data_IF_929932640878
#
_entry.id   IF_929932640878
#
_cell.length_a   1.000
_cell.length_b   1.000
_cell.length_c   1.000
_cell.angle_alpha   90.00
_cell.angle_beta   90.00
_cell.angle_gamma   90.00
#
_symmetry.space_group_name_H-M   'P 1'
#
loop_
_entity.id
_entity.type
_entity.pdbx_description
1 polymer ?
#
# COMPACT_ATOMS: atom_id res chain seq x y z
N UNK A 1 2.28 0.29 0.53
CA UNK A 1 1.69 0.32 -0.99
C UNK A 1 2.30 0.24 -2.05
N UNK A 2 2.14 -0.54 -3.19
CA UNK A 2 3.06 -0.52 -4.30
C UNK A 2 2.26 0.37 -5.55
N UNK A 3 2.21 1.50 -5.80
CA UNK A 3 1.91 2.00 -7.31
C UNK A 3 2.16 2.63 -8.09
N UNK A 4 2.02 2.43 -9.45
CA UNK A 4 2.82 3.33 -10.44
C UNK A 4 4.34 2.75 -10.44
N UNK A 5 4.66 1.14 -10.53
CA UNK A 5 6.17 0.48 -10.78
C UNK A 5 5.52 -0.04 -11.84
N UNK A 6 6.89 -0.47 -11.96
CA UNK A 6 7.50 -1.36 -13.46
C UNK A 6 6.78 -3.03 -13.00
N UNK A 7 7.46 -3.20 -11.90
CA UNK A 7 6.60 -4.08 -10.96
C UNK A 7 6.27 -4.44 -9.88
N UNK A 8 5.28 -4.78 -9.69
CA UNK A 8 4.02 -5.13 -8.40
C UNK A 8 5.23 -5.64 -7.26
N UNK A 9 4.45 -6.39 -5.83
CA UNK A 9 5.07 -7.13 -4.74
C UNK A 9 5.38 -8.48 -5.90
N UNK A 10 6.94 -8.92 -5.97
CA UNK A 10 7.87 -10.00 -6.36
C UNK A 10 8.48 -10.21 -5.18
N UNK A 11 8.41 -11.69 -4.81
CA UNK A 11 9.47 -12.69 -4.28
C UNK A 11 10.62 -13.29 -5.39
N UNK A 12 11.34 -12.90 -5.40
CA UNK A 12 12.71 -13.00 -6.07
C UNK A 12 13.71 -14.43 -5.51
N UNK A 13 14.40 -15.43 -5.90
CA UNK A 13 15.61 -16.11 -5.76
C UNK A 13 14.61 -16.96 -4.66
N UNK A 14 15.25 -17.67 -3.59
CA UNK A 14 14.69 -18.55 -2.66
C UNK A 14 13.63 -17.71 -1.28
N UNK A 15 12.72 -17.69 -2.12
CA UNK A 15 11.81 -16.96 -0.04
C UNK A 15 11.09 -18.70 0.56
N UNK A 16 10.89 -18.05 1.62
CA UNK A 16 10.01 -18.98 2.91
C UNK A 16 8.56 -19.21 2.63
N UNK A 17 7.98 -20.06 3.05
CA UNK A 17 6.59 -20.37 3.23
C UNK A 17 5.48 -19.56 4.22
N UNK A 18 6.41 -18.40 4.76
CA UNK A 18 5.99 -17.94 6.33
C UNK A 18 5.60 -16.52 5.78
N UNK A 19 5.94 -16.00 4.74
CA UNK A 19 5.41 -14.65 4.34
C UNK A 19 4.14 -13.97 3.46
N UNK A 20 3.65 -13.21 4.12
CA UNK A 20 2.02 -12.74 4.24
C UNK A 20 1.73 -11.68 3.75
N UNK A 21 1.01 -11.63 3.02
CA UNK A 21 0.93 -10.32 2.15
C UNK A 21 -0.87 -9.86 2.15
N UNK A 22 -0.98 -8.97 3.31
CA UNK A 22 -2.62 -8.42 4.06
C UNK A 22 -2.65 -7.29 3.73
N UNK A 23 -3.63 -7.23 2.93
CA UNK A 23 -4.43 -5.47 3.14
C UNK A 23 -3.56 -4.37 2.34
N UNK A 24 -2.83 -4.76 1.17
CA UNK A 24 -1.98 -3.71 0.42
C UNK A 24 -3.03 -3.59 -0.27
N UNK A 25 -2.40 -2.05 -0.88
CA UNK A 25 -2.87 -1.55 -2.22
C UNK A 25 -1.48 -1.85 -2.95
N UNK A 26 -2.28 -2.15 -4.65
CA UNK A 26 -1.45 -2.65 -5.42
C UNK A 26 -2.03 -2.41 -6.94
N UNK A 27 -1.30 -1.68 -7.50
CA UNK A 27 -2.47 -1.46 -8.69
C UNK A 27 -0.64 -0.33 -9.50
N UNK A 28 -1.90 -0.01 -11.18
CA UNK A 28 -0.96 0.41 -12.13
C UNK A 28 0.76 0.04 -12.05
N UNK A 29 0.84 -1.16 -12.19
CA UNK A 29 2.38 -2.10 -12.11
C UNK A 29 2.27 -2.05 -13.14
N UNK A 30 3.20 -1.98 -14.31
CA UNK A 30 3.03 -2.57 -15.74
C UNK A 30 3.60 -3.75 -16.24
N UNK A 31 4.27 -4.60 -15.51
CA UNK A 31 4.45 -5.80 -15.80
C UNK A 31 3.38 -6.78 -15.01
N UNK A 32 3.35 -6.47 -13.58
CA UNK A 32 2.53 -7.22 -12.71
C UNK A 32 1.89 -6.78 -11.55
N UNK A 33 1.13 -7.24 -10.68
CA UNK A 33 0.93 -6.44 -9.32
C UNK A 33 1.57 -7.39 -8.66
N UNK A 34 1.21 -9.11 -8.45
CA UNK A 34 1.96 -10.00 -7.97
C UNK A 34 2.73 -11.36 -8.52
N UNK A 35 4.03 -11.77 -8.53
CA UNK A 35 4.40 -12.74 -8.57
C UNK A 35 4.48 -13.12 -7.27
N UNK A 36 4.17 -14.22 -6.64
CA UNK A 36 4.49 -14.51 -5.33
C UNK A 36 4.38 -16.35 -6.22
N UNK A 37 5.57 -17.02 -4.97
CA UNK A 37 5.67 -18.48 -4.76
C UNK A 37 5.60 -19.12 -4.12
N UNK A 38 5.66 -20.39 -3.88
CA UNK A 38 5.63 -20.96 -2.29
C UNK A 38 4.14 -21.25 -2.76
N UNK A 39 3.47 -21.24 -3.71
CA UNK A 39 1.69 -21.40 -3.73
C UNK A 39 0.74 -20.37 -2.74
N UNK A 40 1.93 -19.25 -2.05
CA UNK A 40 1.59 -18.06 -1.68
C UNK A 40 0.47 -16.86 -1.96
N UNK A 41 -0.58 -16.75 -1.44
CA UNK A 41 -1.47 -15.47 -2.08
C UNK A 41 -1.59 -14.16 -1.24
N UNK A 42 -2.06 -13.47 -2.21
CA UNK A 42 -2.30 -11.83 -1.22
C UNK A 42 -3.64 -12.28 -0.71
N UNK A 43 -3.92 -11.12 0.51
CA UNK A 43 -5.62 -11.24 0.72
C UNK A 43 -6.03 -9.57 1.05
N UNK A 44 -7.22 -9.50 1.23
CA UNK A 44 -7.68 -7.86 1.24
C UNK A 44 -6.87 -6.88 0.32
N UNK A 45 -6.36 -7.57 -0.45
CA UNK A 45 -5.65 -6.17 -1.27
C UNK A 45 -6.80 -5.32 -2.11
N UNK A 46 -6.22 -4.24 -2.46
CA UNK A 46 -7.21 -3.37 -3.01
C UNK A 46 -6.15 -2.73 -4.29
N UNK A 47 -7.17 -3.22 -5.61
CA UNK A 47 -6.51 -3.18 -6.90
C UNK A 47 -6.90 -2.15 -7.63
N UNK A 48 -7.49 -0.80 -6.60
CA UNK A 48 -7.96 0.59 -7.09
C UNK A 48 -6.88 1.55 -6.77
N UNK A 49 -7.41 2.78 -7.33
CA UNK A 49 -6.31 3.82 -7.59
C UNK A 49 -6.14 4.15 -6.26
N UNK A 50 -5.55 4.51 -5.52
CA UNK A 50 -4.89 5.20 -4.17
C UNK A 50 -5.78 6.60 -4.12
N UNK A 51 -6.11 7.26 -4.82
CA UNK A 51 -7.12 8.65 -4.84
C UNK A 51 -6.03 9.90 -3.98
N UNK A 52 -4.48 9.88 -4.68
CA UNK A 52 -3.68 11.08 -3.56
C UNK A 52 -4.04 12.18 -4.22
N UNK A 53 -3.86 13.27 -3.02
CA UNK A 53 -4.46 14.71 -3.15
C UNK A 53 -3.60 15.32 -4.14
N UNK A 54 -2.10 14.91 -5.03
CA UNK A 54 -1.64 15.49 -5.66
C UNK A 54 -0.14 14.42 -6.64
N UNK A 55 -0.46 13.66 -6.54
CA UNK A 55 0.27 12.72 -7.23
C UNK A 55 1.10 13.07 -8.61
N UNK A 56 2.39 13.25 -8.78
CA UNK A 56 3.38 13.44 -9.50
C UNK A 56 4.55 12.56 -9.63
N UNK A 57 4.97 12.00 -10.52
CA UNK A 57 6.30 11.17 -10.59
C UNK A 57 7.37 12.10 -10.88
N UNK A 58 7.40 13.65 -11.43
CA UNK A 58 7.98 14.34 -11.64
C UNK A 58 7.95 15.79 -10.82
N UNK A 59 7.32 15.81 -9.88
CA UNK A 59 7.48 16.94 -8.99
C UNK A 59 8.05 16.92 -8.29
N UNK A 60 9.21 17.72 -7.49
CA UNK A 60 9.67 17.52 -6.56
C UNK A 60 9.70 17.40 -5.45
N UNK A 61 7.60 17.98 -4.98
CA UNK A 61 6.82 17.26 -3.93
C UNK A 61 5.65 16.69 -3.77
N UNK A 62 5.55 15.45 -4.50
CA UNK A 62 4.52 15.23 -4.63
C UNK A 62 3.57 14.74 -3.45
N UNK A 63 1.93 15.22 -3.56
CA UNK A 63 1.04 15.05 -1.79
C UNK A 63 0.35 13.52 -2.19
N UNK A 64 1.16 13.01 -1.41
CA UNK A 64 0.71 11.17 -1.47
C UNK A 64 -0.52 11.12 -0.08
N UNK A 65 -0.81 12.45 0.78
CA UNK A 65 -2.13 12.40 1.19
C UNK A 65 -3.46 11.49 0.65
N UNK A 66 -4.18 11.28 1.16
CA UNK A 66 -5.67 10.16 0.64
C UNK A 66 -6.33 11.38 0.68
N UNK A 67 -7.42 11.59 -0.99
CA UNK A 67 -8.25 12.32 -0.74
C UNK A 67 -9.48 11.56 0.23
N UNK A 68 -10.82 12.09 0.54
CA UNK A 68 -11.49 11.68 1.27
C UNK A 68 -12.39 10.32 0.72
N UNK A 69 -12.22 10.35 -0.75
CA UNK A 69 -12.99 8.96 -1.94
C UNK A 69 -12.18 7.90 -1.51
N UNK A 70 -10.86 8.05 -0.83
CA UNK A 70 -9.68 7.17 -1.36
C UNK A 70 -10.17 5.70 -0.63
N UNK A 71 -10.45 4.52 -1.17
CA UNK A 71 -10.03 3.32 -1.18
C UNK A 71 -9.35 2.38 0.37
N UNK A 72 -8.17 3.34 0.29
CA UNK A 72 -7.24 2.53 1.58
C UNK A 72 -7.56 3.16 2.98
N UNK A 73 -8.10 4.18 2.97
CA UNK A 73 -9.04 5.07 4.13
C UNK A 73 -9.37 4.04 5.10
N UNK A 74 -8.90 3.22 6.44
CA UNK A 74 -9.62 2.42 7.30
C UNK A 74 -8.96 1.19 7.26
N UNK A 75 -8.43 0.86 5.96
CA UNK A 75 -8.10 -0.45 5.03
C UNK A 75 -7.17 -1.14 5.87
N UNK A 76 -5.72 -0.48 6.78
CA UNK A 76 -4.39 -0.85 7.18
C UNK A 76 -4.61 -1.72 8.03
N UNK A 77 -3.98 -2.63 8.85
CA UNK A 77 -3.76 -4.03 9.91
C UNK A 77 -3.23 -2.68 10.64
N UNK A 78 -3.79 -2.67 12.50
CA UNK A 78 -3.47 -2.28 13.83
C UNK A 78 -1.99 -2.99 13.77
N UNK A 79 -1.76 -4.24 13.45
CA UNK A 79 -0.55 -5.10 13.99
C UNK A 79 0.62 -4.89 13.24
N UNK A 80 1.79 -4.27 14.11
CA UNK A 80 3.11 -3.11 13.47
C UNK A 80 2.72 -2.08 13.30
N UNK A 81 1.38 -1.32 13.11
CA UNK A 81 1.02 -0.16 12.43
C UNK A 81 1.89 0.85 13.71
N UNK A 82 2.52 2.48 13.47
CA UNK A 82 3.05 3.13 14.26
C UNK A 82 1.83 3.27 14.88
N UNK A 83 2.28 4.40 15.75
CA UNK A 83 1.14 4.88 16.69
C UNK A 83 1.18 6.37 15.88
N UNK A 84 1.37 6.72 15.29
CA UNK A 84 1.22 8.06 14.57
C UNK A 84 1.77 8.30 13.20
N UNK A 85 1.43 8.35 11.69
CA UNK A 85 1.74 8.80 10.51
C UNK A 85 2.80 9.75 10.35
N UNK A 86 3.36 10.01 8.96
CA UNK A 86 4.52 10.90 8.94
C UNK A 86 4.72 12.33 9.31
N UNK A 87 3.10 12.62 9.23
CA UNK A 87 2.92 14.05 10.42
C UNK A 87 2.71 14.26 11.74
N UNK A 88 3.35 13.18 12.16
CA UNK A 88 2.90 12.76 13.74
C UNK A 88 1.56 12.94 14.10
N UNK A 89 0.59 12.87 12.84
CA UNK A 89 -1.28 12.81 13.49
C UNK A 89 -0.94 11.44 13.53
N UNK A 90 -1.41 10.88 14.94
CA UNK A 90 -2.50 9.77 15.46
C UNK A 90 -2.94 9.02 14.52
N UNK A 91 -2.44 7.76 14.47
CA UNK A 91 -3.65 7.28 14.14
C UNK A 91 -4.85 6.17 14.80
N UNK A 92 -6.08 6.31 14.26
CA UNK A 92 -6.92 6.25 14.86
C UNK A 92 -7.20 4.61 14.98
N UNK A 93 -8.43 4.17 15.61
CA UNK A 93 -8.68 2.96 15.30
C UNK A 93 -8.92 1.90 13.98
N UNK A 94 -9.43 2.79 12.54
CA UNK A 94 -9.09 2.15 11.26
C UNK A 94 -8.06 3.21 10.81
N UNK A 95 -7.06 2.27 10.50
CA UNK A 95 -5.89 2.64 10.25
C UNK A 95 -5.62 3.09 8.70
N UNK A 96 -5.35 3.95 7.78
CA UNK A 96 -5.01 4.18 6.67
C UNK A 96 -3.95 3.14 6.21
N UNK A 97 -4.40 3.21 4.92
CA UNK A 97 -3.28 2.42 4.27
C UNK A 97 -1.91 3.69 3.67
N UNK A 98 -0.68 3.01 4.54
CA UNK A 98 -0.24 4.23 3.74
C UNK A 98 0.54 5.12 4.80
N UNK A 99 0.92 5.91 4.38
CA UNK A 99 1.97 6.99 5.02
C UNK A 99 1.67 7.78 5.86
N UNK A 100 0.18 8.49 5.32
CA UNK A 100 -0.54 9.34 5.74
C UNK A 100 -1.68 8.62 6.69
N UNK A 101 -2.20 9.33 7.31
CA UNK A 101 -3.59 9.18 7.90
C UNK A 101 -4.59 10.08 7.49
N UNK A 102 -5.92 9.81 6.72
CA UNK A 102 -6.56 10.77 6.10
C UNK A 102 -7.37 11.82 7.89
#
# INVERSE_FOLDING_TARGET
MVYDNKYGISEQGTTGKGNTYKNNLVTRNTTYNFQLRNGLTHTGTISSEPLFAGYSRTAATPDYKLTISSPAIGRGLATYAPAADIDDKARGTAIDLGAYQH
#
